data_IF_244671425383
#
_entry.id   IF_244671425383
#
_cell.length_a   1.000
_cell.length_b   1.000
_cell.length_c   1.000
_cell.angle_alpha   90.00
_cell.angle_beta   90.00
_cell.angle_gamma   90.00
#
_symmetry.space_group_name_H-M   'P 1'
#
loop_
_entity.id
_entity.type
_entity.pdbx_description
1 polymer ?
#
# COMPACT_ATOMS: atom_id res chain seq x y z
N UNK A 1 -59.94 17.37 -30.68
CA UNK A 1 -60.75 16.28 -30.06
C UNK A 1 -59.46 14.80 -30.16
N UNK A 2 -58.46 15.61 -28.45
CA UNK A 2 -59.18 14.19 -27.52
C UNK A 2 -58.64 13.03 -28.05
N UNK A 3 -57.98 12.11 -27.21
CA UNK A 3 -57.76 11.89 -25.64
C UNK A 3 -56.16 10.90 -25.35
N UNK A 4 -55.43 11.45 -24.62
CA UNK A 4 -54.88 11.22 -23.76
C UNK A 4 -55.44 9.42 -23.31
N UNK A 5 -53.82 8.71 -23.37
CA UNK A 5 -54.00 8.06 -21.91
C UNK A 5 -52.51 7.90 -21.06
N UNK A 6 -52.42 7.90 -20.54
CA UNK A 6 -50.72 7.63 -19.63
C UNK A 6 -50.00 6.36 -19.42
N UNK A 7 -49.17 6.61 -19.33
CA UNK A 7 -47.76 5.22 -19.11
C UNK A 7 -46.52 5.42 -19.02
N UNK A 8 -46.43 6.42 -17.77
CA UNK A 8 -44.63 6.06 -17.52
C UNK A 8 -44.30 5.31 -16.68
N UNK A 9 -42.95 4.32 -17.30
CA UNK A 9 -42.12 4.01 -15.86
C UNK A 9 -40.83 4.96 -15.92
N UNK A 10 -40.70 5.06 -14.84
CA UNK A 10 -39.22 5.84 -13.88
C UNK A 10 -38.08 4.20 -14.06
N UNK A 11 -36.93 5.04 -13.95
CA UNK A 11 -35.71 4.07 -14.35
C UNK A 11 -34.70 5.71 -14.04
N UNK A 12 -34.23 6.25 -12.82
CA UNK A 12 -33.26 5.64 -12.26
C UNK A 12 -32.08 5.44 -12.77
N UNK A 13 -30.77 6.11 -11.87
CA UNK A 13 -29.72 5.60 -11.37
C UNK A 13 -28.51 6.01 -12.41
N UNK A 14 -27.73 6.44 -12.67
CA UNK A 14 -25.86 6.51 -12.16
C UNK A 14 -24.70 6.08 -12.46
N UNK A 15 -24.20 6.43 -13.21
CA UNK A 15 -22.74 6.27 -12.67
C UNK A 15 -22.11 5.06 -12.80
N UNK A 16 -21.63 4.38 -13.72
CA UNK A 16 -21.49 3.04 -13.49
C UNK A 16 -19.39 3.32 -13.71
N UNK A 17 -19.06 3.44 -13.05
CA UNK A 17 -17.50 3.99 -13.07
C UNK A 17 -16.37 3.94 -12.48
N UNK A 18 -16.62 3.85 -10.54
CA UNK A 18 -16.52 3.85 -9.66
C UNK A 18 -16.31 3.07 -9.26
N UNK A 19 -16.46 1.66 -9.26
CA UNK A 19 -16.90 0.45 -8.63
C UNK A 19 -16.18 -0.25 -8.38
N UNK A 20 -14.33 -0.28 -8.78
CA UNK A 20 -13.60 -0.99 -8.12
C UNK A 20 -12.75 0.05 -7.07
N UNK A 21 -12.94 0.69 -6.64
CA UNK A 21 -11.98 1.43 -5.41
C UNK A 21 -12.82 1.07 -3.93
N UNK A 22 -13.54 0.69 -3.54
CA UNK A 22 -13.85 0.55 -2.47
C UNK A 22 -14.39 -1.37 -1.48
N UNK A 23 -13.64 -1.98 -2.13
CA UNK A 23 -13.85 -3.42 -1.08
C UNK A 23 -12.26 -3.72 -0.70
N UNK A 24 -11.23 -2.99 -0.07
CA UNK A 24 -10.55 -3.44 0.39
C UNK A 24 -10.22 -2.17 2.19
N UNK A 25 -11.21 -1.54 2.30
CA UNK A 25 -10.98 -1.26 3.68
C UNK A 25 -12.18 -1.41 4.44
N UNK A 26 -12.81 -2.59 4.90
CA UNK A 26 -13.72 -2.85 5.93
C UNK A 26 -12.98 -3.55 6.90
N UNK A 27 -12.01 -3.79 7.13
CA UNK A 27 -11.31 -4.60 8.49
C UNK A 27 -10.89 -4.07 9.40
N UNK A 28 -10.60 -2.16 9.29
CA UNK A 28 -10.10 -1.25 10.24
C UNK A 28 -10.75 -1.12 11.19
N UNK A 29 -11.66 -1.12 11.27
CA UNK A 29 -12.48 0.05 12.51
C UNK A 29 -13.41 -1.01 13.54
N UNK A 30 -13.28 -2.46 14.44
CA UNK A 30 -13.82 -2.66 15.82
C UNK A 30 -12.99 -2.85 16.15
N UNK A 31 -12.17 -1.85 17.10
CA UNK A 31 -12.16 -2.00 18.46
C UNK A 31 -12.70 -0.75 19.33
N UNK A 32 -14.22 -1.26 19.52
CA UNK A 32 -14.56 -0.38 21.25
C UNK A 32 -13.57 -0.53 22.15
N UNK A 33 -14.05 0.29 22.83
CA UNK A 33 -13.34 1.01 23.92
C UNK A 33 -13.11 -0.31 24.96
N UNK A 34 -12.74 -1.49 24.49
CA UNK A 34 -12.94 -2.51 25.53
C UNK A 34 -11.80 -1.76 26.69
N UNK A 35 -12.99 -2.42 27.56
CA UNK A 35 -12.00 -1.68 29.52
C UNK A 35 -11.12 -2.96 29.46
N UNK A 36 -9.78 -2.84 29.12
CA UNK A 36 -8.90 -3.47 29.35
C UNK A 36 -8.79 -4.45 30.89
N UNK A 37 -9.14 -3.55 32.13
CA UNK A 37 -9.20 -3.91 33.05
C UNK A 37 -10.27 -4.78 33.85
N UNK A 38 -11.25 -4.84 32.23
CA UNK A 38 -12.23 -5.90 33.37
C UNK A 38 -12.34 -7.47 32.68
N UNK A 39 -11.12 -7.64 31.47
CA UNK A 39 -11.27 -8.82 30.88
C UNK A 39 -9.95 -9.90 31.71
N UNK A 40 -10.24 -11.30 32.02
CA UNK A 40 -9.72 -12.20 32.16
C UNK A 40 -8.53 -12.67 31.63
N UNK A 41 -7.03 -13.31 32.09
CA UNK A 41 -5.51 -13.40 31.97
C UNK A 41 -6.18 -14.28 30.37
N UNK A 42 -6.88 -15.44 30.10
CA UNK A 42 -6.99 -15.93 28.68
C UNK A 42 -7.20 -14.83 28.12
N UNK A 43 -8.30 -14.30 28.31
CA UNK A 43 -8.50 -13.30 26.81
C UNK A 43 -8.26 -12.17 26.71
N UNK A 44 -7.07 -11.65 27.39
CA UNK A 44 -5.90 -10.91 27.27
C UNK A 44 -5.07 -11.39 26.29
N UNK A 45 -4.68 -13.13 26.51
CA UNK A 45 -3.64 -13.37 25.90
C UNK A 45 -4.34 -13.97 24.66
N UNK A 46 -5.30 -14.12 24.36
CA UNK A 46 -6.01 -13.98 22.94
C UNK A 46 -5.62 -12.59 22.49
N UNK A 47 -6.17 -11.76 22.75
CA UNK A 47 -5.86 -10.23 22.32
C UNK A 47 -4.43 -9.96 21.69
N UNK A 48 -3.72 -10.40 22.65
CA UNK A 48 -2.22 -9.82 22.04
C UNK A 48 -1.76 -10.91 20.92
N UNK A 49 -2.00 -12.26 21.17
CA UNK A 49 -1.86 -12.75 20.04
C UNK A 49 -2.42 -12.78 18.56
N UNK A 50 -3.76 -11.98 18.81
CA UNK A 50 -4.72 -11.21 17.31
C UNK A 50 -3.66 -10.04 17.12
N UNK A 51 -3.45 -9.08 17.92
CA UNK A 51 -2.87 -7.93 17.82
C UNK A 51 -1.08 -8.13 17.08
N UNK A 52 -0.76 -9.25 17.60
CA UNK A 52 0.86 -9.33 17.29
C UNK A 52 0.72 -9.93 15.38
N UNK A 53 -0.39 -10.94 15.17
CA UNK A 53 -0.46 -11.33 14.37
C UNK A 53 -0.42 -10.19 13.05
N UNK A 54 -1.83 -9.49 13.34
CA UNK A 54 -2.39 -7.99 13.00
C UNK A 54 -0.94 -7.02 12.59
N UNK A 55 -0.08 -6.90 13.31
CA UNK A 55 1.14 -6.11 13.21
C UNK A 55 2.24 -6.64 12.42
N UNK A 56 2.00 -7.70 12.68
CA UNK A 56 2.82 -9.07 11.57
C UNK A 56 3.23 -8.30 9.86
N UNK A 57 1.53 -8.58 9.91
CA UNK A 57 0.44 -8.68 8.48
C UNK A 57 0.83 -6.96 7.97
N UNK A 58 0.20 -6.10 8.93
CA UNK A 58 0.52 -4.65 8.46
C UNK A 58 2.33 -4.20 8.20
N UNK A 59 2.77 -4.81 8.85
CA UNK A 59 4.86 -4.88 8.89
C UNK A 59 4.95 -5.21 7.20
N UNK A 60 4.39 -6.67 7.36
CA UNK A 60 4.75 -7.22 6.11
C UNK A 60 4.39 -5.92 4.83
N UNK A 61 2.95 -5.76 4.79
CA UNK A 61 2.29 -4.78 3.74
C UNK A 61 3.14 -3.78 3.76
N UNK A 62 3.45 -2.81 4.48
CA UNK A 62 3.94 -1.96 4.99
C UNK A 62 5.50 -1.87 3.92
N UNK A 63 6.23 -3.17 4.10
CA UNK A 63 7.54 -3.30 2.97
C UNK A 63 7.12 -3.36 1.83
N UNK A 64 6.33 -4.44 1.12
CA UNK A 64 5.85 -4.15 0.24
C UNK A 64 5.65 -3.00 -0.69
N UNK A 65 4.96 -2.07 0.39
CA UNK A 65 3.98 -1.07 -0.69
C UNK A 65 5.16 0.42 -0.46
N UNK A 66 6.62 0.08 0.28
CA UNK A 66 7.91 0.42 0.14
C UNK A 66 8.90 -0.04 -1.02
N UNK A 67 8.89 -1.17 -1.32
CA UNK A 67 9.31 -1.80 -2.44
C UNK A 67 8.74 -1.33 -3.41
N UNK A 68 7.55 -1.19 -3.50
CA UNK A 68 7.62 -0.65 -5.19
C UNK A 68 6.98 0.67 -5.20
N UNK A 69 7.32 1.83 -4.16
CA UNK A 69 7.68 2.92 -4.06
C UNK A 69 8.81 3.47 -4.71
N UNK A 70 10.02 2.38 -4.10
CA UNK A 70 11.38 2.69 -4.72
C UNK A 70 11.52 1.92 -5.74
N UNK A 71 10.89 1.32 -6.19
CA UNK A 71 11.27 0.11 -7.90
C UNK A 71 9.98 1.53 -9.24
N UNK A 72 9.10 2.45 -8.49
CA UNK A 72 8.30 3.52 -9.17
C UNK A 72 9.80 4.66 -9.28
N UNK A 73 10.31 4.95 -8.35
CA UNK A 73 11.21 6.08 -8.56
C UNK A 73 12.47 5.42 -9.33
N UNK A 74 12.90 4.39 -9.02
CA UNK A 74 13.89 3.65 -10.00
C UNK A 74 13.62 3.96 -11.85
N UNK A 75 12.30 3.32 -11.65
CA UNK A 75 11.66 4.11 -13.22
C UNK A 75 11.62 5.24 -13.82
N UNK A 76 11.52 5.92 -12.67
CA UNK A 76 11.61 7.78 -12.94
C UNK A 76 12.94 8.08 -13.08
N UNK A 77 13.55 7.54 -12.51
CA UNK A 77 15.06 7.90 -12.87
C UNK A 77 15.98 6.87 -13.80
N UNK A 78 15.27 5.76 -14.33
CA UNK A 78 15.48 5.08 -15.93
C UNK A 78 14.97 6.16 -16.90
N UNK A 79 13.85 6.32 -17.05
CA UNK A 79 13.66 7.28 -17.87
C UNK A 79 14.13 8.75 -18.30
N UNK A 80 14.84 8.89 -16.93
CA UNK A 80 15.01 11.05 -16.88
C UNK A 80 16.99 10.32 -17.46
N UNK A 81 17.79 9.46 -17.08
CA UNK A 81 19.13 8.89 -17.37
C UNK A 81 19.29 8.11 -18.79
N UNK A 82 18.30 7.23 -18.75
CA UNK A 82 18.23 6.59 -19.85
C UNK A 82 17.59 6.68 -21.51
N UNK A 83 16.53 7.84 -20.70
CA UNK A 83 15.79 8.02 -22.55
C UNK A 83 15.98 9.79 -22.40
N UNK A 84 15.71 10.24 -21.86
CA UNK A 84 15.72 11.97 -21.98
C UNK A 84 17.81 12.16 -21.66
N UNK A 85 18.50 11.14 -21.13
CA UNK A 85 19.86 11.62 -21.00
C UNK A 85 19.76 12.44 -19.98
N UNK A 86 21.19 12.81 -19.56
CA UNK A 86 21.76 12.94 -18.75
C UNK A 86 22.99 13.24 -19.10
N UNK A 87 23.34 14.97 -18.81
CA UNK A 87 24.79 15.50 -19.55
C UNK A 87 25.61 15.18 -18.04
N UNK A 88 25.26 15.37 -17.08
CA UNK A 88 26.37 14.70 -15.79
C UNK A 88 26.40 13.52 -15.84
N UNK A 89 26.05 12.37 -16.40
CA UNK A 89 26.42 10.74 -16.37
C UNK A 89 26.62 10.83 -17.74
N UNK A 90 27.15 11.76 -18.96
CA UNK A 90 27.19 11.59 -20.07
C UNK A 90 26.39 10.86 -21.19
N UNK A 91 25.53 10.42 -21.26
CA UNK A 91 24.43 9.48 -21.70
C UNK A 91 23.49 10.44 -22.23
N UNK A 92 23.94 11.74 -22.78
CA UNK A 92 23.60 13.24 -23.65
C UNK A 92 23.45 12.86 -24.86
N UNK A 93 22.97 12.86 -25.81
CA UNK A 93 23.18 12.16 -27.39
C UNK A 93 23.22 11.04 -27.53
N UNK A 94 23.67 10.22 -26.64
CA UNK A 94 24.15 8.57 -26.81
C UNK A 94 22.94 7.72 -27.17
N UNK A 95 23.09 7.48 -28.48
CA UNK A 95 22.03 6.68 -28.50
C UNK A 95 22.14 4.76 -28.21
N UNK A 96 23.36 4.72 -28.20
CA UNK A 96 24.43 3.32 -27.82
C UNK A 96 23.61 2.73 -26.39
N UNK A 97 23.42 1.95 -26.05
CA UNK A 97 22.88 1.73 -24.77
C UNK A 97 23.44 0.37 -24.74
N UNK A 98 23.68 -0.34 -23.26
CA UNK A 98 23.51 -1.79 -23.34
C UNK A 98 22.33 -2.50 -22.71
N UNK A 99 22.03 -3.54 -23.38
CA UNK A 99 20.80 -3.95 -23.03
C UNK A 99 20.85 -5.87 -21.87
N UNK A 100 20.56 -5.69 -20.94
CA UNK A 100 20.97 -6.99 -20.28
C UNK A 100 20.25 -7.96 -21.10
N UNK A 101 21.13 -9.40 -21.41
CA UNK A 101 19.93 -10.47 -22.00
C UNK A 101 20.07 -11.18 -20.65
N UNK A 102 21.21 -11.58 -19.71
CA UNK A 102 20.92 -12.31 -18.69
C UNK A 102 22.13 -11.40 -17.58
N UNK A 103 22.03 -12.06 -16.40
CA UNK A 103 22.78 -11.72 -15.11
C UNK A 103 24.71 -11.60 -15.95
N UNK A 104 24.92 -11.71 -16.86
CA UNK A 104 26.11 -11.82 -17.20
C UNK A 104 26.52 -11.21 -18.28
N UNK A 105 25.45 -10.99 -18.92
CA UNK A 105 26.22 -10.96 -20.98
C UNK A 105 24.78 -9.15 -21.12
N UNK A 106 25.58 -8.74 -21.18
CA UNK A 106 25.27 -7.40 -22.10
C UNK A 106 25.28 -7.31 -23.96
N UNK A 107 24.38 -6.88 -24.45
CA UNK A 107 24.31 -6.81 -25.85
C UNK A 107 24.39 -5.06 -25.91
N UNK A 108 24.97 -4.51 -27.12
CA UNK A 108 24.66 -3.44 -27.94
C UNK A 108 23.49 -2.89 -28.47
N UNK A 109 22.51 -2.24 -27.66
CA UNK A 109 21.65 -1.86 -28.45
C UNK A 109 21.71 -0.43 -28.90
N UNK A 110 21.02 0.42 -30.09
CA UNK A 110 20.60 1.55 -30.19
C UNK A 110 19.11 2.09 -30.33
N UNK A 111 18.98 3.53 -29.40
CA UNK A 111 17.03 3.69 -29.13
C UNK A 111 17.25 4.21 -30.55
N UNK A 112 16.21 3.32 -31.00
CA UNK A 112 15.65 4.25 -32.56
C UNK A 112 14.88 5.57 -32.15
N UNK A 113 13.69 5.75 -30.92
CA UNK A 113 12.46 6.56 -30.83
C UNK A 113 13.41 6.86 -29.34
N UNK A 114 13.22 8.31 -29.00
CA UNK A 114 13.58 8.66 -27.22
C UNK A 114 12.62 9.90 -26.66
N UNK A 115 11.40 9.80 -27.84
CA UNK A 115 10.58 10.77 -26.85
C UNK A 115 9.49 9.79 -26.43
N UNK A 116 9.22 8.12 -26.82
CA UNK A 116 8.52 7.80 -26.29
C UNK A 116 8.46 6.58 -25.78
N UNK A 117 8.22 6.35 -24.52
CA UNK A 117 8.12 4.94 -23.81
C UNK A 117 6.50 4.26 -23.32
N UNK A 118 7.17 2.76 -23.37
CA UNK A 118 5.81 1.81 -23.01
C UNK A 118 6.08 2.08 -21.30
N UNK A 119 4.84 2.08 -20.52
CA UNK A 119 4.39 2.31 -19.31
C UNK A 119 3.16 1.10 -19.08
N UNK A 120 4.06 0.17 -18.21
CA UNK A 120 3.06 -0.92 -17.62
C UNK A 120 1.96 -0.05 -16.78
N UNK A 121 0.63 -0.35 -17.35
CA UNK A 121 -0.63 -0.07 -16.52
C UNK A 121 -1.03 -0.77 -15.59
N UNK A 122 -0.63 -2.03 -15.73
CA UNK A 122 -0.93 -3.25 -14.57
C UNK A 122 -1.74 -4.23 -16.09
N UNK A 123 -2.45 -5.70 -15.06
CA UNK A 123 -2.69 -6.11 -15.96
C UNK A 123 -2.50 -7.36 -17.43
N UNK A 124 -1.38 -6.44 -17.49
CA UNK A 124 -0.10 -7.49 -18.62
C UNK A 124 -0.46 -6.03 -20.00
N UNK A 125 -1.30 -4.75 -19.39
CA UNK A 125 -1.44 -3.99 -20.89
C UNK A 125 -0.46 -3.00 -20.54
N UNK A 126 0.41 -2.43 -21.82
CA UNK A 126 1.46 -1.32 -21.74
C UNK A 126 0.89 -0.38 -22.78
N UNK A 127 1.31 0.94 -22.30
CA UNK A 127 0.84 2.50 -23.34
C UNK A 127 2.12 2.64 -23.48
N UNK A 128 1.88 3.67 -24.89
CA UNK A 128 2.85 4.22 -25.39
C UNK A 128 2.46 5.79 -24.65
N UNK A 129 3.88 6.11 -23.79
CA UNK A 129 3.47 7.25 -23.29
C UNK A 129 4.61 7.96 -24.13
N UNK A 130 4.63 9.63 -23.94
CA UNK A 130 6.40 10.35 -23.95
C UNK A 130 6.56 10.87 -22.50
N UNK A 131 7.63 10.44 -22.95
CA UNK A 131 8.75 10.66 -21.65
C UNK A 131 8.37 11.56 -20.12
N UNK A 132 7.78 13.06 -20.08
CA UNK A 132 7.21 14.07 -19.40
C UNK A 132 6.07 13.39 -18.81
N UNK A 133 5.47 12.38 -20.01
CA UNK A 133 4.04 12.05 -19.11
C UNK A 133 3.84 10.70 -18.56
N UNK A 134 4.86 10.11 -18.58
CA UNK A 134 5.47 8.98 -18.39
C UNK A 134 5.83 9.30 -16.58
N UNK A 135 7.00 10.03 -16.86
CA UNK A 135 7.50 10.55 -15.12
C UNK A 135 6.25 10.99 -14.45
N UNK A 136 5.48 12.15 -14.96
CA UNK A 136 4.39 12.46 -14.24
C UNK A 136 3.79 11.08 -13.43
N UNK A 137 2.78 10.05 -14.49
CA UNK A 137 2.28 9.23 -14.02
C UNK A 137 3.23 8.06 -13.26
N UNK A 138 4.37 8.21 -12.67
CA UNK A 138 5.27 7.56 -11.58
C UNK A 138 5.08 8.20 -10.90
N UNK A 139 5.23 9.59 -10.75
CA UNK A 139 5.29 10.76 -9.67
C UNK A 139 3.68 10.48 -8.85
N UNK A 140 2.69 10.71 -9.50
CA UNK A 140 1.49 10.45 -8.89
C UNK A 140 1.21 9.38 -8.55
N UNK A 141 2.06 8.16 -9.50
CA UNK A 141 1.74 6.55 -7.94
C UNK A 141 2.67 6.75 -6.80
N UNK A 142 4.08 7.03 -6.89
CA UNK A 142 4.60 7.46 -5.56
C UNK A 142 4.00 8.14 -4.60
N UNK A 143 3.75 9.33 -4.76
CA UNK A 143 2.49 10.02 -4.35
C UNK A 143 1.25 9.42 -3.79
N UNK A 144 1.13 8.77 -4.51
CA UNK A 144 0.09 7.86 -3.82
C UNK A 144 0.38 6.69 -2.65
N UNK A 145 1.26 6.03 -3.42
CA UNK A 145 2.11 5.39 -2.38
C UNK A 145 2.77 5.81 -0.99
N UNK A 146 3.05 7.16 -0.90
CA UNK A 146 3.49 7.80 0.03
C UNK A 146 2.23 8.20 0.98
N UNK A 147 1.20 8.57 0.79
CA UNK A 147 0.13 9.05 1.38
C UNK A 147 -0.09 7.19 2.09
N UNK A 148 -0.36 6.26 1.46
CA UNK A 148 -1.06 5.22 1.67
C UNK A 148 0.30 4.71 3.07
N UNK A 149 1.39 4.69 2.64
CA UNK A 149 2.51 4.48 3.59
C UNK A 149 2.09 5.36 5.19
N UNK A 150 1.84 6.67 5.03
CA UNK A 150 2.01 7.94 6.17
C UNK A 150 0.88 7.19 6.78
N UNK A 151 -0.20 6.65 6.05
CA UNK A 151 -1.39 6.38 6.90
C UNK A 151 -1.19 4.95 7.34
N UNK A 152 -0.60 3.91 7.26
CA UNK A 152 -0.20 2.88 7.73
C UNK A 152 0.93 2.86 8.49
N UNK A 153 1.83 3.87 8.39
CA UNK A 153 2.58 3.62 9.47
C UNK A 153 1.99 4.15 10.82
N UNK A 154 1.15 5.65 10.56
CA UNK A 154 -0.18 5.33 11.82
C UNK A 154 -0.90 4.64 12.18
N UNK A 155 -1.30 3.57 11.77
CA UNK A 155 -2.01 2.68 12.41
C UNK A 155 -1.11 1.19 13.08
N UNK A 156 0.09 1.26 12.48
CA UNK A 156 1.01 0.64 12.71
C UNK A 156 1.78 0.87 14.61
N UNK A 157 1.83 2.18 14.97
CA UNK A 157 2.13 2.72 15.65
C UNK A 157 1.01 2.49 16.89
N UNK A 158 -0.17 2.89 16.06
CA UNK A 158 -1.34 3.02 17.25
C UNK A 158 -1.60 1.73 17.59
N UNK A 159 -1.17 0.71 16.88
CA UNK A 159 -1.64 -1.04 17.29
C UNK A 159 0.28 -1.28 17.83
N UNK A 160 0.93 -0.77 17.93
CA UNK A 160 2.22 -1.09 18.91
C UNK A 160 1.67 -0.92 20.40
N UNK A 161 1.23 0.10 20.28
CA UNK A 161 1.27 1.10 21.46
C UNK A 161 -0.40 0.09 22.36
N UNK A 162 -1.55 -0.27 21.50
CA UNK A 162 -1.99 -1.05 22.02
C UNK A 162 -1.86 -2.41 22.48
N UNK A 163 -0.69 -2.89 22.11
CA UNK A 163 0.07 -3.99 22.37
C UNK A 163 1.02 -4.22 24.02
N UNK A 164 1.16 -2.85 23.48
CA UNK A 164 2.21 -2.41 24.65
C UNK A 164 1.50 -2.23 25.86
N UNK A 165 -0.16 -1.94 26.01
CA UNK A 165 -0.65 -1.83 27.01
C UNK A 165 -1.62 -3.18 27.51
N UNK A 166 -1.76 -3.77 26.38
CA UNK A 166 -2.16 -4.89 26.65
C UNK A 166 -1.15 -6.00 27.38
N UNK A 167 -0.18 -6.08 27.23
CA UNK A 167 1.23 -6.42 27.60
C UNK A 167 1.30 -6.35 29.34
N UNK A 168 1.46 -4.73 29.45
CA UNK A 168 1.27 -4.06 30.75
C UNK A 168 0.43 -4.45 31.61
N UNK A 169 -1.49 -4.76 31.17
CA UNK A 169 -2.04 -5.21 31.87
C UNK A 169 -1.81 -6.53 32.09
N UNK A 170 -1.25 -7.20 31.11
CA UNK A 170 -1.27 -8.64 31.13
C UNK A 170 -0.19 -9.22 32.60
N UNK A 171 0.39 -8.48 32.29
CA UNK A 171 1.68 -8.41 33.31
C UNK A 171 0.98 -7.96 35.03
N UNK A 172 0.74 -7.05 34.95
CA UNK A 172 -0.23 -6.60 36.33
C UNK A 172 -0.87 -7.53 36.92
N UNK A 173 -1.78 -8.24 35.86
CA UNK A 173 -3.09 -8.90 36.47
C UNK A 173 -2.23 -10.47 36.96
N UNK A 174 -1.61 -10.92 36.07
CA UNK A 174 -0.28 -11.73 36.52
C UNK A 174 0.36 -12.09 37.99
N UNK A 175 0.73 -10.72 38.09
CA UNK A 175 1.31 -10.11 39.46
C UNK A 175 -0.28 -9.98 40.71
N UNK A 176 -0.76 -10.08 40.39
CA UNK A 176 -1.95 -9.49 40.98
C UNK A 176 -2.48 -10.96 41.74
N UNK A 177 -2.51 -11.72 40.86
CA UNK A 177 -3.50 -13.25 40.98
C UNK A 177 -2.19 -14.21 41.33
N UNK A 178 -1.20 -13.64 41.91
CA UNK A 178 0.40 -14.22 42.16
C UNK A 178 0.54 -13.66 43.36
N UNK A 179 -0.02 -12.93 43.89
CA UNK A 179 0.15 -12.55 45.12
C UNK A 179 -0.62 -13.83 46.43
N UNK A 180 0.12 -14.67 47.02
CA UNK A 180 -0.47 -15.85 47.43
C UNK A 180 -1.27 -16.12 48.66
N UNK A 181 -2.59 -16.76 47.94
CA UNK A 181 -3.22 -17.42 48.87
C UNK A 181 -2.00 -18.59 49.64
N UNK A 182 -1.56 -18.35 50.38
CA UNK A 182 -0.86 -19.12 51.27
C UNK A 182 -0.87 -18.11 53.38
N UNK A 183 -2.43 -18.36 53.47
CA UNK A 183 -2.79 -17.91 54.54
C UNK A 183 -4.29 -17.93 55.13
N UNK A 184 -4.60 -19.42 55.35
CA UNK A 184 -5.49 -20.44 56.00
C UNK A 184 -5.52 -21.47 56.17
N UNK A 185 -4.81 -22.28 57.66
CA UNK A 185 -4.76 -21.56 59.07
C UNK A 185 -5.27 -22.02 59.56
#
# INVERSE_FOLDING_TARGET
>A
MSQNTDGAPQGSTRASGSLCRMEMNSQLTNLNPVNLASLSVPQLRALQTRLTSELEHLTTSHTKLRAAQAKFRDCVRSINDGVTGNAKKGTDGRDEILVPLTSSLYVKGRLTDREKVLVDVGTGFYVEKTAPKAVAFYDDKVKGLDANLQELEKIVQTKSSQLRIVEETLRQKMLSEGAPQAAAG
#
